data_IF_609826584324
#
_entry.id   IF_609826584324
#
_cell.length_a   1.000
_cell.length_b   1.000
_cell.length_c   1.000
_cell.angle_alpha   90.00
_cell.angle_beta   90.00
_cell.angle_gamma   90.00
#
_symmetry.space_group_name_H-M   'P 1'
#
loop_
_entity.id
_entity.type
_entity.pdbx_description
1 polymer ?
#
# COMPACT_ATOMS: atom_id res chain seq x y z
N UNK A 1 24.69 1.82 11.01
CA UNK A 1 23.95 1.21 12.15
C UNK A 1 24.19 -0.22 11.92
N UNK A 2 23.57 -1.16 12.15
CA UNK A 2 23.52 -2.60 11.41
C UNK A 2 22.37 -2.98 11.40
N UNK A 3 22.51 -4.00 10.23
CA UNK A 3 21.09 -4.66 9.73
C UNK A 3 21.00 -5.65 11.09
N UNK A 4 19.31 -5.81 11.24
CA UNK A 4 18.74 -6.93 12.47
C UNK A 4 17.60 -8.01 11.51
N UNK A 5 17.69 -8.88 12.04
CA UNK A 5 17.23 -10.38 11.43
C UNK A 5 16.82 -11.09 12.26
N UNK A 6 15.19 -10.75 12.35
CA UNK A 6 15.01 -12.35 13.41
C UNK A 6 14.05 -12.73 12.44
N UNK A 7 14.30 -14.23 12.37
CA UNK A 7 12.34 -15.49 12.30
C UNK A 7 11.73 -15.85 13.46
N UNK A 8 10.79 -16.30 13.19
CA UNK A 8 9.93 -16.41 14.08
C UNK A 8 9.30 -18.06 13.36
N UNK A 9 8.51 -19.01 13.99
CA UNK A 9 8.21 -19.91 14.02
C UNK A 9 6.83 -20.73 14.59
N UNK A 10 5.86 -20.29 14.27
CA UNK A 10 4.57 -20.77 15.04
C UNK A 10 4.78 -19.66 16.71
N UNK A 11 4.99 -18.60 15.79
CA UNK A 11 4.57 -17.40 17.29
C UNK A 11 5.97 -17.23 18.02
N UNK A 12 7.15 -18.08 17.96
CA UNK A 12 8.31 -18.10 18.71
C UNK A 12 9.62 -17.79 17.75
N UNK A 13 10.20 -17.18 18.66
CA UNK A 13 11.52 -16.88 17.82
C UNK A 13 12.74 -18.14 17.85
N UNK A 14 13.29 -17.70 16.54
CA UNK A 14 14.01 -19.78 16.16
C UNK A 14 15.37 -19.68 17.25
N UNK A 15 15.83 -17.96 17.12
CA UNK A 15 16.84 -17.67 17.70
C UNK A 15 17.13 -16.29 18.60
N UNK A 16 17.94 -15.92 19.09
CA UNK A 16 18.19 -14.42 19.78
C UNK A 16 18.24 -14.01 18.22
N UNK A 17 18.06 -12.34 18.60
CA UNK A 17 18.18 -11.10 17.99
C UNK A 17 19.47 -11.70 16.72
N UNK A 18 19.56 -11.71 15.20
CA UNK A 18 20.23 -11.46 14.97
C UNK A 18 20.96 -10.29 14.51
N UNK A 19 22.36 -9.78 14.67
CA UNK A 19 23.36 -8.67 13.78
C UNK A 19 23.49 -9.17 12.75
N UNK A 20 23.28 -8.47 11.84
CA UNK A 20 24.14 -8.30 10.67
C UNK A 20 25.36 -7.00 10.06
N UNK A 21 25.24 -7.08 8.60
CA UNK A 21 26.18 -6.53 8.10
C UNK A 21 26.62 -4.70 8.87
N UNK A 22 27.03 -4.08 9.22
CA UNK A 22 27.27 -2.55 9.14
C UNK A 22 26.16 -2.10 8.25
N UNK A 23 25.77 -1.16 8.36
CA UNK A 23 25.34 -0.05 7.36
C UNK A 23 26.21 0.63 6.83
N UNK A 24 26.25 1.04 5.20
CA UNK A 24 27.22 2.04 4.48
C UNK A 24 26.74 3.19 4.89
N UNK A 25 27.62 3.95 4.51
CA UNK A 25 27.36 5.39 4.71
C UNK A 25 26.13 6.16 3.47
N UNK A 26 25.41 6.68 3.77
CA UNK A 26 24.29 7.36 3.41
C UNK A 26 22.81 6.30 2.98
N UNK A 27 23.09 5.32 3.66
CA UNK A 27 21.94 4.25 3.55
C UNK A 27 20.74 4.65 4.20
N UNK A 28 19.66 3.84 3.43
CA UNK A 28 18.25 4.32 4.13
C UNK A 28 18.04 3.55 5.29
N UNK A 29 17.05 3.56 6.46
CA UNK A 29 16.60 3.33 7.81
C UNK A 29 15.42 3.03 7.22
N UNK A 30 14.74 1.69 8.39
CA UNK A 30 13.39 1.35 7.89
C UNK A 30 13.24 -0.02 8.71
N UNK A 31 12.12 -0.54 8.51
CA UNK A 31 11.82 -2.50 8.81
C UNK A 31 11.19 -2.93 7.65
N UNK A 32 11.65 -3.83 7.18
CA UNK A 32 11.13 -5.02 6.59
C UNK A 32 9.58 -6.08 7.52
N UNK A 33 8.86 -6.31 7.15
CA UNK A 33 8.23 -7.54 7.86
C UNK A 33 7.29 -8.12 6.96
N UNK A 34 7.59 -10.02 6.89
CA UNK A 34 7.04 -10.97 6.05
C UNK A 34 6.68 -11.75 7.03
N UNK A 35 5.24 -12.34 6.81
CA UNK A 35 4.51 -12.88 7.14
C UNK A 35 3.77 -13.99 6.04
N UNK A 36 3.23 -15.29 7.23
CA UNK A 36 2.71 -16.23 6.04
C UNK A 36 1.94 -16.81 7.49
N UNK A 37 -0.18 -16.64 6.75
CA UNK A 37 -1.33 -16.73 7.49
C UNK A 37 -1.10 -17.96 7.24
N UNK A 38 -1.95 -18.92 8.60
CA UNK A 38 -2.28 -20.19 9.04
C UNK A 38 -2.89 -20.47 8.56
N UNK A 39 -3.45 -21.51 7.95
CA UNK A 39 -4.66 -21.89 7.20
C UNK A 39 -5.00 -22.88 8.30
N UNK A 40 -4.66 -23.19 9.32
CA UNK A 40 -5.24 -23.75 10.20
C UNK A 40 -6.22 -22.85 11.38
N UNK A 41 -5.72 -21.53 11.24
CA UNK A 41 -6.90 -20.22 12.03
C UNK A 41 -7.46 -19.63 11.23
N UNK A 42 -7.01 -19.44 9.78
CA UNK A 42 -7.99 -18.67 8.89
C UNK A 42 -8.93 -19.68 8.09
N UNK A 43 -9.63 -19.20 7.54
CA UNK A 43 -10.19 -20.28 6.24
C UNK A 43 -10.37 -19.95 4.97
N UNK A 44 -9.29 -18.36 4.87
CA UNK A 44 -8.84 -18.62 3.49
C UNK A 44 -7.50 -17.44 3.83
N UNK A 45 -6.84 -18.04 3.21
CA UNK A 45 -5.08 -17.32 3.63
C UNK A 45 -5.12 -16.30 1.89
N UNK A 46 -5.67 -16.59 0.72
CA UNK A 46 -5.77 -16.18 -0.25
C UNK A 46 -6.19 -14.32 -0.09
N UNK A 47 -5.50 -13.48 -0.25
CA UNK A 47 -5.71 -12.02 -0.29
C UNK A 47 -6.13 -11.37 -1.03
N UNK A 48 -7.22 -10.62 -1.21
CA UNK A 48 -8.34 -10.04 -1.86
C UNK A 48 -7.07 -8.42 -2.22
N UNK A 49 -6.80 -8.10 -3.61
CA UNK A 49 -6.08 -7.11 -4.29
C UNK A 49 -6.74 -5.99 -3.89
N UNK A 50 -8.03 -6.03 -4.33
CA UNK A 50 -9.40 -4.82 -4.55
C UNK A 50 -8.93 -4.29 -2.87
N UNK A 51 -9.87 -5.16 -1.78
CA UNK A 51 -9.67 -4.78 -0.24
C UNK A 51 -8.34 -3.69 0.37
N UNK A 52 -6.98 -4.54 -0.06
CA UNK A 52 -5.97 -4.33 0.10
C UNK A 52 -5.52 -2.62 -0.52
N UNK A 53 -5.93 -2.79 -1.75
CA UNK A 53 -5.81 -1.11 -2.48
C UNK A 53 -6.39 -0.06 -2.10
N UNK A 54 -7.86 -0.51 -1.68
CA UNK A 54 -8.80 0.38 -1.38
C UNK A 54 -8.45 1.01 -0.10
N UNK A 55 -8.07 -0.30 1.28
CA UNK A 55 -7.39 0.28 2.35
C UNK A 55 -5.96 1.21 2.06
N UNK A 56 -4.65 0.99 1.18
CA UNK A 56 -3.94 1.52 1.11
C UNK A 56 -3.72 2.95 0.37
N UNK A 57 -5.04 2.88 -0.17
CA UNK A 57 -5.47 4.35 -1.49
C UNK A 57 -5.81 5.26 0.00
N UNK A 58 -6.90 4.76 0.92
CA UNK A 58 -7.46 5.85 2.02
C UNK A 58 -6.27 6.11 3.31
N UNK A 59 -5.33 5.05 3.23
CA UNK A 59 -4.04 5.67 4.02
C UNK A 59 -3.65 6.33 3.30
N UNK A 60 -3.16 6.52 2.49
CA UNK A 60 -2.38 7.94 1.67
C UNK A 60 -2.81 8.62 2.09
N UNK A 61 -4.76 9.24 1.72
CA UNK A 61 -4.97 10.20 2.31
C UNK A 61 -5.03 11.08 3.32
N UNK A 62 -5.31 9.88 4.31
CA UNK A 62 -5.01 10.29 5.58
C UNK A 62 -3.53 11.03 6.21
N UNK A 63 -2.53 10.73 5.74
CA UNK A 63 -1.04 10.63 5.83
C UNK A 63 -0.64 11.66 4.67
N UNK A 64 -0.56 13.08 4.48
CA UNK A 64 -0.16 13.71 3.35
C UNK A 64 1.13 13.78 3.44
N UNK A 65 1.26 13.59 1.97
CA UNK A 65 3.03 13.19 1.50
C UNK A 65 3.54 11.92 1.56
N UNK A 66 2.64 11.07 2.33
CA UNK A 66 2.97 9.54 2.58
C UNK A 66 3.04 8.71 1.25
N UNK A 67 4.00 8.12 0.91
CA UNK A 67 3.55 7.22 -0.36
C UNK A 67 3.59 6.08 -0.09
N UNK A 68 3.23 5.08 -0.70
CA UNK A 68 2.67 3.52 -0.46
C UNK A 68 2.31 3.25 -1.65
N UNK A 69 3.09 1.95 -1.64
CA UNK A 69 3.40 0.97 -3.33
C UNK A 69 2.60 -0.11 -2.95
N UNK A 70 1.49 -0.49 -3.78
CA UNK A 70 1.30 -2.29 -3.24
C UNK A 70 1.29 -2.67 -4.87
N UNK A 71 2.19 -4.29 -4.59
CA UNK A 71 2.66 -5.26 -6.02
C UNK A 71 2.03 -6.43 -5.27
N UNK A 72 1.80 -6.76 -6.23
CA UNK A 72 1.10 -8.32 -6.34
C UNK A 72 1.82 -9.13 -7.00
N UNK A 73 2.53 -10.00 -6.43
CA UNK A 73 3.81 -10.76 -7.23
C UNK A 73 2.94 -11.94 -7.53
N UNK A 74 2.08 -12.21 -7.45
CA UNK A 74 0.78 -13.60 -8.00
C UNK A 74 1.47 -13.34 -9.60
N UNK A 75 1.45 -14.04 -10.42
CA UNK A 75 0.95 -14.37 -11.76
C UNK A 75 -0.35 -13.79 -12.24
N UNK A 76 -0.25 -12.60 -13.19
CA UNK A 76 -1.77 -12.28 -12.98
C UNK A 76 -2.78 -12.96 -14.23
N UNK A 77 -3.74 -13.76 -14.05
CA UNK A 77 -4.60 -14.54 -14.85
C UNK A 77 -5.45 -13.82 -15.79
N UNK A 78 -5.35 -12.39 -15.72
CA UNK A 78 -6.27 -11.49 -16.17
C UNK A 78 -6.21 -11.29 -17.47
N UNK A 79 -6.85 -12.14 -18.46
CA UNK A 79 -7.89 -11.75 -19.51
C UNK A 79 -9.01 -11.07 -19.39
N UNK A 80 -9.31 -9.75 -18.78
CA UNK A 80 -10.06 -8.79 -18.72
C UNK A 80 -10.86 -7.99 -17.40
N UNK A 81 -9.97 -6.86 -17.25
CA UNK A 81 -10.86 -5.47 -17.27
C UNK A 81 -10.44 -4.51 -17.81
N UNK A 82 -10.53 -3.95 -18.81
CA UNK A 82 -10.30 -2.65 -19.29
C UNK A 82 -10.64 -1.53 -18.25
N UNK A 83 -9.93 -0.95 -17.64
CA UNK A 83 -10.69 0.62 -17.03
C UNK A 83 -9.47 1.44 -17.40
N UNK A 84 -9.81 2.56 -18.61
CA UNK A 84 -8.97 3.53 -19.20
C UNK A 84 -8.18 4.27 -18.46
N UNK A 85 -7.28 4.53 -19.30
CA UNK A 85 -6.06 5.37 -18.65
C UNK A 85 -4.81 5.57 -19.93
N UNK A 86 -4.50 6.39 -20.73
CA UNK A 86 -3.79 6.56 -21.54
C UNK A 86 -2.32 6.61 -20.71
N UNK A 87 -1.81 5.47 -20.88
CA UNK A 87 -0.24 5.28 -20.42
C UNK A 87 0.02 4.54 -21.60
N UNK A 88 0.80 4.69 -22.40
CA UNK A 88 0.84 3.17 -23.26
C UNK A 88 1.24 1.62 -22.58
N UNK A 89 0.81 0.59 -23.18
CA UNK A 89 0.93 -0.70 -22.51
C UNK A 89 1.98 -1.22 -23.29
N UNK A 90 3.19 -1.50 -22.16
CA UNK A 90 3.89 -2.54 -22.56
C UNK A 90 3.71 -3.86 -22.39
N UNK A 91 3.61 -4.98 -23.54
CA UNK A 91 2.98 -6.01 -23.29
C UNK A 91 4.11 -6.82 -22.65
N UNK A 92 3.68 -6.91 -21.30
CA UNK A 92 4.56 -7.26 -20.31
C UNK A 92 4.55 -7.75 -18.72
N UNK A 93 3.82 -6.72 -18.66
CA UNK A 93 3.32 -6.30 -16.90
C UNK A 93 3.07 -7.87 -16.37
N UNK A 94 3.72 -8.85 -15.65
CA UNK A 94 3.27 -10.16 -15.09
C UNK A 94 2.29 -10.01 -13.93
N UNK A 95 2.79 -8.67 -13.37
CA UNK A 95 2.32 -8.29 -11.74
C UNK A 95 1.71 -7.33 -11.53
N UNK A 96 0.38 -7.09 -10.98
CA UNK A 96 -0.57 -5.97 -10.84
C UNK A 96 0.44 -4.65 -9.65
N UNK A 97 0.53 -3.60 -9.91
CA UNK A 97 0.97 -2.40 -9.12
C UNK A 97 0.56 -1.22 -9.18
N UNK A 98 -0.01 -0.73 -8.43
CA UNK A 98 -0.55 0.43 -7.42
C UNK A 98 0.56 1.23 -6.60
N UNK A 99 0.24 2.51 -7.17
CA UNK A 99 1.14 3.77 -5.60
C UNK A 99 0.53 4.58 -5.53
N UNK A 100 0.69 5.23 -4.82
CA UNK A 100 -0.29 6.04 -3.69
C UNK A 100 0.33 7.40 -3.12
N UNK A 101 0.09 8.59 -4.11
CA UNK A 101 0.62 9.58 -2.79
C UNK A 101 -0.35 11.03 -3.04
N UNK A 102 -0.45 11.25 -2.28
CA UNK A 102 -1.46 12.72 -1.60
C UNK A 102 -1.15 13.45 -1.09
N UNK A 103 -0.64 14.65 -1.68
CA UNK A 103 -0.32 16.19 -1.19
C UNK A 103 -1.45 16.89 -0.42
N UNK A 104 -2.80 16.46 -0.37
CA UNK A 104 -3.98 17.74 -0.12
C UNK A 104 -4.60 17.07 0.76
N UNK A 105 -4.26 15.86 0.86
CA UNK A 105 -5.00 14.61 2.47
C UNK A 105 -6.16 14.48 2.21
N UNK A 106 -6.74 14.61 3.46
CA UNK A 106 -8.59 13.96 3.39
C UNK A 106 -9.33 15.47 2.23
N UNK A 107 -8.73 16.49 1.52
CA UNK A 107 -9.18 16.89 0.84
C UNK A 107 -9.16 16.81 -1.15
N UNK A 108 -8.25 15.69 -1.14
CA UNK A 108 -8.04 14.78 -2.12
C UNK A 108 -8.81 13.52 -2.04
N UNK A 109 -9.29 13.03 -0.89
CA UNK A 109 -10.06 12.05 -0.40
C UNK A 109 -11.73 12.34 -0.43
N UNK A 110 -12.27 14.24 -0.17
CA UNK A 110 -13.18 13.96 -0.20
C UNK A 110 -13.38 14.08 -1.91
N UNK A 111 -12.77 14.60 -2.60
CA UNK A 111 -12.41 15.33 -3.90
C UNK A 111 -13.04 13.63 -5.12
N UNK A 112 -11.99 12.45 -3.94
CA UNK A 112 -12.06 11.20 -4.92
C UNK A 112 -13.67 10.48 -4.48
N UNK A 113 -13.92 10.91 -3.58
CA UNK A 113 -15.62 10.63 -3.03
C UNK A 113 -16.58 10.69 -4.39
N UNK A 114 -16.31 12.63 -4.49
CA UNK A 114 -17.63 12.99 -5.06
C UNK A 114 -17.11 12.29 -6.46
N UNK A 115 -16.21 12.10 -7.21
CA UNK A 115 -15.64 11.28 -8.69
C UNK A 115 -16.39 9.87 -8.45
N UNK A 116 -16.22 9.05 -7.15
CA UNK A 116 -16.46 7.56 -7.50
C UNK A 116 -17.86 7.60 -7.33
N UNK A 117 -18.91 8.71 -6.41
CA UNK A 117 -20.44 8.69 -6.31
C UNK A 117 -20.88 8.76 -7.67
N UNK A 118 -19.95 9.75 -8.40
CA UNK A 118 -20.79 10.72 -9.85
C UNK A 118 -21.76 11.48 -9.38
N UNK A 119 -21.36 12.18 -8.04
CA UNK A 119 -22.22 13.22 -7.55
C UNK A 119 -21.73 14.72 -8.44
N UNK A 120 -22.78 15.68 -8.48
CA UNK A 120 -22.60 16.77 -8.85
C UNK A 120 -22.32 17.54 -7.65
N UNK A 121 -20.97 18.16 -7.33
CA UNK A 121 -21.33 18.87 -6.69
C UNK A 121 -22.15 19.80 -6.62
N UNK A 122 -22.60 20.83 -5.39
CA UNK A 122 -23.15 21.79 -5.18
C UNK A 122 -22.33 22.77 -5.34
N UNK A 123 -21.01 22.89 -4.81
CA UNK A 123 -20.76 23.96 -4.34
C UNK A 123 -18.90 23.02 -5.25
N UNK A 124 -18.08 24.02 -5.84
CA UNK A 124 -16.56 23.81 -6.13
C UNK A 124 -15.58 23.23 -5.43
N UNK A 125 -16.09 24.44 -4.14
CA UNK A 125 -15.48 24.32 -3.21
C UNK A 125 -15.32 23.45 -1.95
N UNK A 126 -14.12 22.27 -1.59
CA UNK A 126 -14.22 21.19 -0.58
C UNK A 126 -14.07 22.14 0.71
N UNK A 127 -14.99 21.73 1.80
CA UNK A 127 -14.49 22.80 3.02
C UNK A 127 -13.65 22.16 3.72
N UNK A 128 -12.52 22.72 4.41
CA UNK A 128 -11.22 22.14 4.78
C UNK A 128 -10.87 23.17 5.97
N UNK A 129 -10.69 22.70 7.29
CA UNK A 129 -9.86 23.13 8.30
C UNK A 129 -8.75 22.43 8.94
N UNK A 130 -7.76 23.40 9.34
CA UNK A 130 -6.54 22.28 10.20
C UNK A 130 -5.94 23.36 11.20
N UNK A 131 -6.24 22.50 12.64
CA UNK A 131 -5.11 23.34 13.68
C UNK A 131 -4.60 22.84 14.06
N UNK A 132 -3.19 24.13 14.17
CA UNK A 132 -1.72 23.66 14.63
C UNK A 132 -2.04 23.40 16.05
N UNK A 133 -1.66 22.70 16.96
CA UNK A 133 -1.32 22.48 18.32
C UNK A 133 -0.31 23.11 18.46
#
# INVERSE_FOLDING_TARGET
GFHWTQTYIDQHPTAPLKQGEPMTEGESTGTSVTFWADPKIFETTIYDFETLRSRFQQMAFLNKGLKISLTDERENDQAGDEVAGDAADEPGAKHQTVTYQYLNGIKDYVDYLVKVRKATPVEEDVISFEAED
#
